data_IF_714964043374
#
_entry.id   IF_714964043374
#
_cell.length_a   1.000
_cell.length_b   1.000
_cell.length_c   1.000
_cell.angle_alpha   90.00
_cell.angle_beta   90.00
_cell.angle_gamma   90.00
#
_symmetry.space_group_name_H-M   'P 1'
#
loop_
_entity.id
_entity.type
_entity.pdbx_description
1 polymer ?
#
# COMPACT_ATOMS: atom_id res chain seq x y z
N UNK A 1 -18.59 20.72 -7.80
CA UNK A 1 -17.79 19.76 -9.34
C UNK A 1 -16.93 18.56 -8.81
N UNK A 2 -17.27 17.61 -9.36
CA UNK A 2 -16.01 16.69 -9.50
C UNK A 2 -14.80 16.49 -10.32
N UNK A 3 -13.64 16.82 -9.12
CA UNK A 3 -12.42 16.96 -9.69
C UNK A 3 -12.26 15.68 -10.65
N UNK A 4 -11.51 16.42 -11.70
CA UNK A 4 -10.73 14.72 -12.35
C UNK A 4 -10.08 14.09 -11.97
N UNK A 5 -9.73 12.65 -12.21
CA UNK A 5 -9.57 11.85 -11.79
C UNK A 5 -7.57 11.79 -11.82
N UNK A 6 -6.86 11.48 -10.67
CA UNK A 6 -5.62 11.65 -10.06
C UNK A 6 -4.86 11.13 -11.53
N UNK A 7 -3.71 11.99 -11.75
CA UNK A 7 -3.06 11.51 -12.87
C UNK A 7 -1.90 10.41 -12.64
N UNK A 8 -1.11 10.98 -11.30
CA UNK A 8 0.13 10.15 -10.85
C UNK A 8 -0.04 9.55 -9.49
N UNK A 9 0.46 8.24 -9.28
CA UNK A 9 0.68 8.20 -7.96
C UNK A 9 2.48 7.91 -7.33
N UNK A 10 2.90 7.81 -6.20
CA UNK A 10 3.97 8.25 -5.98
C UNK A 10 4.39 6.27 -5.78
N UNK A 11 5.15 6.31 -5.91
CA UNK A 11 6.00 5.12 -5.88
C UNK A 11 5.70 4.30 -4.20
N UNK A 12 5.64 5.35 -3.04
CA UNK A 12 5.36 5.11 -1.82
C UNK A 12 3.98 4.55 -1.73
N UNK A 13 2.72 5.40 -2.54
CA UNK A 13 1.65 5.47 -2.36
C UNK A 13 0.90 4.40 -2.84
N UNK A 14 1.64 3.37 -3.93
CA UNK A 14 1.48 2.09 -5.16
C UNK A 14 1.86 1.23 -3.85
N UNK A 15 2.86 1.32 -3.28
CA UNK A 15 2.97 0.32 -2.21
C UNK A 15 2.29 0.04 -1.06
N UNK A 16 2.07 1.26 -0.47
CA UNK A 16 0.93 1.38 0.64
C UNK A 16 -0.60 0.45 -0.25
N UNK A 17 -1.26 0.67 -1.09
CA UNK A 17 -2.35 0.97 -1.60
C UNK A 17 -2.57 -0.53 -2.29
N UNK A 18 -1.28 -1.75 -2.75
CA UNK A 18 -0.97 -2.70 -3.09
C UNK A 18 -0.75 -3.70 -1.98
N UNK A 19 -0.25 -3.19 -0.66
CA UNK A 19 0.47 -3.84 0.41
C UNK A 19 1.74 -4.75 0.40
N UNK A 20 2.48 -4.01 -0.37
CA UNK A 20 3.74 -4.68 -0.80
C UNK A 20 5.01 -3.31 -0.51
N UNK A 21 6.11 -4.32 -0.16
CA UNK A 21 7.74 -3.36 0.31
C UNK A 21 7.87 -3.18 -0.97
N UNK A 22 8.69 -1.68 -0.94
CA UNK A 22 9.09 -0.61 -1.88
C UNK A 22 10.07 -1.59 -3.22
N UNK A 23 11.20 -2.20 -2.19
CA UNK A 23 11.92 -3.34 -3.19
C UNK A 23 11.17 -4.10 -3.90
N UNK A 24 10.08 -4.93 -2.94
CA UNK A 24 9.24 -5.88 -3.80
C UNK A 24 8.41 -4.94 -5.23
N UNK A 25 7.76 -3.75 -4.96
CA UNK A 25 7.69 -2.88 -6.27
C UNK A 25 8.67 -2.53 -7.14
N UNK A 26 9.97 -1.87 -6.88
CA UNK A 26 11.30 -1.92 -7.58
C UNK A 26 11.67 -3.14 -8.40
N UNK A 27 11.32 -4.63 -7.90
CA UNK A 27 11.83 -5.52 -8.68
C UNK A 27 10.82 -6.04 -9.61
N UNK A 28 9.51 -5.41 -10.13
CA UNK A 28 8.85 -5.60 -10.64
C UNK A 28 9.07 -4.61 -11.57
N UNK A 29 9.29 -3.37 -11.31
CA UNK A 29 9.80 -2.30 -12.32
C UNK A 29 11.39 -2.71 -13.11
N UNK A 30 12.03 -3.12 -12.06
CA UNK A 30 13.34 -4.12 -12.82
C UNK A 30 13.22 -4.85 -14.25
N UNK A 31 12.06 -5.94 -13.66
CA UNK A 31 11.74 -6.61 -14.71
C UNK A 31 10.95 -6.00 -15.93
N UNK A 32 10.56 -5.01 -15.64
CA UNK A 32 9.72 -3.96 -17.12
C UNK A 32 8.03 -4.28 -16.96
N UNK A 33 7.80 -5.28 -15.50
CA UNK A 33 6.40 -5.31 -15.58
C UNK A 33 5.78 -4.24 -15.10
N UNK A 34 6.06 -3.48 -14.48
CA UNK A 34 5.53 -1.71 -14.47
C UNK A 34 6.79 -1.01 -14.44
N UNK A 35 5.98 0.22 -15.24
CA UNK A 35 7.34 1.65 -15.37
C UNK A 35 6.51 2.65 -14.36
N UNK A 36 8.43 3.05 -14.30
CA UNK A 36 8.33 4.64 -13.43
C UNK A 36 8.92 5.50 -13.88
N UNK A 37 8.11 6.56 -14.09
CA UNK A 37 8.90 8.10 -14.01
C UNK A 37 9.14 9.11 -13.11
N UNK A 38 9.81 9.85 -13.61
CA UNK A 38 10.17 11.04 -12.95
C UNK A 38 10.04 12.10 -13.94
N UNK A 39 9.83 13.34 -12.92
CA UNK A 39 9.91 14.95 -13.59
C UNK A 39 11.13 15.07 -13.79
N UNK A 40 12.00 15.74 -14.99
CA UNK A 40 12.98 15.92 -15.38
C UNK A 40 12.94 17.74 -16.03
N UNK A 41 14.32 18.45 -15.33
CA UNK A 41 14.65 19.46 -15.68
C UNK A 41 15.23 19.41 -17.77
N UNK A 42 14.99 20.44 -18.35
CA UNK A 42 15.64 20.38 -19.54
C UNK A 42 17.01 20.19 -19.74
N UNK A 43 17.01 18.71 -20.25
CA UNK A 43 18.53 18.20 -20.56
C UNK A 43 18.70 18.60 -22.08
N UNK A 44 19.86 19.09 -22.39
CA UNK A 44 20.02 19.89 -24.13
C UNK A 44 21.43 18.89 -24.51
N UNK A 45 20.64 17.88 -25.60
CA UNK A 45 21.35 17.31 -26.39
C UNK A 45 21.80 17.75 -27.38
N UNK A 46 23.01 18.41 -28.24
CA UNK A 46 22.94 19.16 -29.45
C UNK A 46 21.66 20.22 -29.43
N UNK A 47 20.68 19.53 -30.95
CA UNK A 47 19.53 20.61 -31.17
C UNK A 47 18.34 19.75 -30.06
N UNK A 48 18.02 18.98 -29.45
CA UNK A 48 17.13 18.46 -28.95
C UNK A 48 17.14 18.69 -27.44
N UNK A 49 15.55 18.79 -26.76
CA UNK A 49 16.11 19.64 -25.44
C UNK A 49 14.60 18.12 -24.84
N UNK A 50 15.05 17.75 -23.61
CA UNK A 50 14.17 16.92 -23.13
C UNK A 50 13.94 17.12 -22.23
N UNK A 51 12.41 17.29 -21.72
CA UNK A 51 11.93 18.23 -20.48
C UNK A 51 10.88 17.31 -20.33
N UNK A 52 9.93 17.45 -18.92
CA UNK A 52 9.06 16.98 -18.54
C UNK A 52 8.82 15.28 -17.60
N UNK A 53 8.03 15.10 -17.94
CA UNK A 53 8.25 13.44 -17.18
C UNK A 53 8.98 12.07 -18.46
N UNK A 54 9.59 11.54 -17.88
CA UNK A 54 10.64 10.61 -18.30
C UNK A 54 10.43 8.97 -17.81
N UNK A 55 10.16 8.14 -18.71
CA UNK A 55 10.52 6.60 -17.69
C UNK A 55 12.03 6.42 -17.40
N UNK A 56 12.12 5.77 -16.36
CA UNK A 56 13.82 5.68 -16.00
C UNK A 56 13.93 3.80 -15.84
N UNK A 57 15.28 3.46 -16.03
CA UNK A 57 15.41 2.11 -15.50
C UNK A 57 15.73 1.84 -14.51
N UNK A 58 14.50 1.19 -13.95
CA UNK A 58 15.37 1.19 -12.04
C UNK A 58 15.98 0.28 -11.74
N UNK A 59 16.73 -0.22 -12.44
CA UNK A 59 18.20 -1.05 -12.81
C UNK A 59 19.10 -0.51 -11.87
N UNK A 60 19.06 1.27 -12.48
CA UNK A 60 20.04 2.16 -12.01
C UNK A 60 19.88 3.37 -10.95
N UNK A 61 18.75 2.58 -10.47
CA UNK A 61 18.26 3.42 -8.90
C UNK A 61 17.59 2.24 -8.04
N UNK A 62 18.04 0.77 -8.06
CA UNK A 62 18.17 0.39 -7.05
C UNK A 62 18.19 0.04 -5.80
N UNK A 63 19.35 1.29 -5.67
CA UNK A 63 20.21 0.91 -4.54
C UNK A 63 19.05 1.96 -3.28
N UNK A 64 18.39 2.74 -4.19
CA UNK A 64 17.32 3.41 -3.55
C UNK A 64 16.31 2.70 -2.99
N UNK A 65 16.01 1.67 -3.21
CA UNK A 65 14.69 0.89 -2.51
C UNK A 65 15.02 -0.08 -1.74
N UNK A 66 16.60 -0.26 -1.57
CA UNK A 66 16.88 -1.46 -0.86
C UNK A 66 17.37 -0.85 0.32
N UNK A 67 17.45 0.63 0.83
CA UNK A 67 18.28 1.03 2.21
C UNK A 67 19.47 1.40 1.94
N UNK A 68 19.66 1.78 0.43
CA UNK A 68 21.01 2.47 0.37
C UNK A 68 20.76 3.84 0.08
N UNK A 69 21.49 5.01 -0.48
CA UNK A 69 21.50 6.35 -0.61
C UNK A 69 20.26 6.88 -0.91
N UNK A 70 19.93 8.24 -0.20
CA UNK A 70 19.04 9.33 -0.31
C UNK A 70 18.92 9.61 -1.86
N UNK A 71 19.42 9.79 -2.73
CA UNK A 71 19.32 9.83 -3.70
C UNK A 71 20.52 9.50 -4.52
N UNK A 72 20.02 9.06 -6.10
CA UNK A 72 20.90 8.75 -7.50
C UNK A 72 20.83 9.57 -8.13
N UNK A 73 21.86 9.24 -9.15
CA UNK A 73 22.20 9.80 -10.19
C UNK A 73 21.90 9.35 -11.82
N UNK A 74 20.91 9.66 -12.31
CA UNK A 74 20.29 9.22 -13.68
C UNK A 74 21.42 9.36 -14.58
N UNK A 75 21.42 8.48 -15.53
CA UNK A 75 22.54 8.76 -16.85
C UNK A 75 21.95 8.19 -18.27
N UNK A 76 20.67 7.73 -17.98
CA UNK A 76 20.11 7.64 -18.82
C UNK A 76 18.19 7.76 -18.64
N UNK A 77 17.55 7.98 -19.98
CA UNK A 77 16.17 8.07 -19.53
C UNK A 77 15.26 7.95 -20.48
N UNK A 78 14.04 7.81 -20.75
CA UNK A 78 13.30 7.07 -21.85
C UNK A 78 12.10 8.55 -21.99
N UNK A 79 12.50 9.05 -22.98
CA UNK A 79 10.63 10.15 -23.05
C UNK A 79 9.83 9.57 -23.15
N UNK A 80 8.25 9.73 -22.63
CA UNK A 80 7.26 9.29 -22.70
C UNK A 80 7.20 9.07 -23.90
N UNK A 81 7.26 9.70 -25.39
CA UNK A 81 6.78 10.05 -26.38
C UNK A 81 7.17 9.15 -27.44
N UNK A 82 8.47 8.35 -26.71
CA UNK A 82 9.42 7.73 -27.37
C UNK A 82 9.54 6.41 -27.05
N UNK A 83 10.13 5.47 -27.56
CA UNK A 83 10.28 3.96 -27.06
C UNK A 83 12.37 3.82 -26.63
N UNK A 84 12.75 4.95 -27.49
CA UNK A 84 14.64 5.07 -27.43
C UNK A 84 14.42 5.68 -26.40
N UNK A 85 15.87 5.04 -25.53
CA UNK A 85 16.48 5.49 -24.49
C UNK A 85 17.49 6.15 -24.51
N UNK A 86 17.29 7.38 -24.15
CA UNK A 86 18.55 8.56 -24.13
C UNK A 86 19.62 9.03 -22.84
N UNK A 87 20.69 8.64 -23.27
CA UNK A 87 21.94 8.28 -22.95
C UNK A 87 22.00 9.93 -22.56
N UNK A 88 22.34 10.57 -21.81
CA UNK A 88 23.14 11.62 -21.02
C UNK A 88 24.49 11.76 -21.13
N UNK A 89 24.71 12.35 -22.02
CA UNK A 89 26.52 12.18 -22.73
C UNK A 89 27.20 13.05 -21.75
N UNK A 90 26.66 14.22 -21.09
CA UNK A 90 27.53 15.59 -20.44
C UNK A 90 27.27 14.66 -18.70
N UNK A 91 28.38 14.56 -18.17
CA UNK A 91 28.16 13.96 -16.83
C UNK A 91 27.65 15.49 -15.69
N UNK A 92 27.92 16.64 -16.37
CA UNK A 92 27.15 17.73 -15.78
C UNK A 92 25.90 17.80 -15.63
N UNK A 93 25.03 16.95 -17.04
CA UNK A 93 23.85 17.66 -17.27
C UNK A 93 22.93 15.99 -16.69
N UNK A 94 23.22 15.63 -15.53
CA UNK A 94 22.78 14.58 -14.79
C UNK A 94 21.12 14.75 -13.86
N UNK A 95 20.57 13.80 -13.73
CA UNK A 95 19.31 13.98 -13.12
C UNK A 95 19.31 13.08 -11.90
N UNK A 96 19.28 13.80 -10.95
CA UNK A 96 19.18 13.48 -9.62
C UNK A 96 17.68 13.05 -9.60
N UNK A 97 17.43 11.64 -8.98
CA UNK A 97 16.27 11.36 -8.19
C UNK A 97 16.04 10.56 -6.98
N UNK A 98 15.15 10.60 -6.41
CA UNK A 98 14.75 10.53 -4.74
C UNK A 98 13.60 9.41 -5.00
N UNK A 99 13.58 8.66 -3.81
CA UNK A 99 12.40 7.76 -4.02
C UNK A 99 10.44 8.65 -3.62
N UNK A 100 10.73 9.59 -3.17
CA UNK A 100 9.63 10.99 -3.28
C UNK A 100 9.12 11.27 -4.59
N UNK A 101 10.38 11.36 -5.37
CA UNK A 101 10.42 11.94 -7.27
C UNK A 101 9.71 10.78 -8.08
N UNK A 102 9.66 9.31 -8.04
CA UNK A 102 9.30 8.21 -8.40
C UNK A 102 7.65 8.25 -8.22
N UNK A 103 7.10 8.18 -9.78
CA UNK A 103 5.82 8.38 -10.03
C UNK A 103 5.32 6.91 -11.07
N UNK A 104 3.58 6.19 -10.85
CA UNK A 104 3.55 5.66 -11.65
C UNK A 104 2.49 6.47 -12.37
N UNK A 105 2.34 6.25 -13.53
CA UNK A 105 0.88 7.21 -14.16
C UNK A 105 -0.07 6.23 -13.89
N UNK A 106 -1.02 7.48 -13.71
CA UNK A 106 -2.70 6.69 -13.66
C UNK A 106 -2.95 5.37 -14.35
N UNK A 107 -2.73 5.47 -15.49
CA UNK A 107 -2.85 4.34 -16.88
C UNK A 107 -2.37 3.33 -16.34
N UNK A 108 -1.08 3.11 -16.06
CA UNK A 108 0.19 2.18 -15.66
C UNK A 108 -0.62 1.54 -14.20
N UNK A 109 -0.92 2.24 -13.30
CA UNK A 109 -1.04 2.14 -12.20
C UNK A 109 -2.43 0.74 -12.69
N UNK A 110 -3.56 1.12 -13.39
CA UNK A 110 -4.51 0.40 -13.54
C UNK A 110 -4.89 -0.64 -14.33
N UNK A 111 -3.41 -0.87 -15.80
CA UNK A 111 -2.65 -1.65 -15.98
C UNK A 111 -2.61 -3.03 -15.19
N UNK A 112 -1.20 -2.62 -14.33
CA UNK A 112 -0.69 -3.22 -13.28
C UNK A 112 -1.81 -3.90 -12.71
N UNK A 113 -2.90 -3.26 -11.98
CA UNK A 113 -3.45 -3.67 -10.87
C UNK A 113 -5.19 -4.64 -11.70
N UNK A 114 -4.95 -4.56 -12.54
CA UNK A 114 -5.93 -4.96 -13.90
C UNK A 114 -5.34 -6.44 -14.57
N UNK A 115 -3.98 -6.68 -14.77
CA UNK A 115 -3.69 -7.50 -15.23
C UNK A 115 -2.90 -8.62 -14.23
N UNK A 116 -2.72 -8.14 -12.89
CA UNK A 116 -2.42 -8.73 -11.53
C UNK A 116 -3.80 -9.28 -10.37
N UNK A 117 -4.52 -8.70 -10.94
CA UNK A 117 -5.95 -8.50 -10.15
C UNK A 117 -5.87 -7.96 -8.80
N UNK A 118 -5.02 -7.39 -8.99
CA UNK A 118 -4.37 -6.31 -7.50
C UNK A 118 -5.65 -5.22 -7.58
N UNK A 119 -6.48 -5.00 -8.50
CA UNK A 119 -8.06 -4.20 -8.32
C UNK A 119 -8.10 -4.79 -7.12
N UNK A 120 -8.12 -4.16 -5.79
CA UNK A 120 -9.27 -4.36 -4.87
C UNK A 120 -10.44 -4.64 -5.37
N UNK A 121 -10.97 -5.83 -5.18
CA UNK A 121 -12.29 -5.79 -5.32
C UNK A 121 -11.99 -5.46 -3.79
N UNK A 122 -12.42 -4.07 -3.96
CA UNK A 122 -13.75 -3.67 -2.94
C UNK A 122 -14.14 -5.04 -2.60
N UNK A 123 -14.16 -5.55 -1.65
CA UNK A 123 -15.13 -6.80 -1.44
C UNK A 123 -16.07 -5.72 -0.48
N UNK A 124 -16.68 -5.21 -1.00
CA UNK A 124 -18.08 -5.84 -0.80
C UNK A 124 -18.59 -7.15 -0.42
N UNK A 125 -17.36 -7.64 0.64
CA UNK A 125 -17.81 -8.41 1.37
C UNK A 125 -18.92 -7.73 2.18
N UNK A 126 -20.05 -8.24 1.46
CA UNK A 126 -20.88 -7.74 2.26
C UNK A 126 -21.17 -7.41 3.85
N UNK A 127 -21.40 -6.79 4.46
CA UNK A 127 -20.79 -5.79 5.60
C UNK A 127 -20.98 -7.11 6.47
N UNK A 128 -19.32 -7.18 7.08
CA UNK A 128 -19.73 -8.67 7.75
C UNK A 128 -20.70 -8.97 8.69
N UNK A 129 -22.04 -10.12 8.25
CA UNK A 129 -23.24 -9.57 9.31
C UNK A 129 -23.55 -8.68 10.96
N UNK A 130 -22.16 -8.97 11.30
CA UNK A 130 -21.80 -8.63 12.75
C UNK A 130 -20.92 -7.93 12.59
N UNK A 131 -21.18 -6.81 13.48
CA UNK A 131 -20.26 -5.85 13.76
C UNK A 131 -18.51 -6.12 14.51
N UNK A 132 -17.73 -6.93 14.06
CA UNK A 132 -16.40 -7.18 14.64
C UNK A 132 -15.92 -5.89 15.25
N UNK A 133 -15.80 -5.03 14.38
CA UNK A 133 -14.63 -3.52 15.08
C UNK A 133 -15.40 -3.31 15.82
N UNK A 134 -16.98 -2.78 16.25
CA UNK A 134 -17.59 -2.38 17.45
C UNK A 134 -17.42 -3.74 18.59
N UNK A 135 -17.23 -4.97 18.54
CA UNK A 135 -17.04 -5.99 19.66
C UNK A 135 -15.69 -5.72 20.16
N UNK A 136 -14.17 -5.85 19.56
CA UNK A 136 -13.09 -5.72 19.85
C UNK A 136 -13.28 -4.56 20.48
N UNK A 137 -13.50 -2.82 19.88
CA UNK A 137 -13.42 -1.60 20.74
C UNK A 137 -14.05 -2.01 22.04
N UNK A 138 -15.58 -2.31 21.93
CA UNK A 138 -15.95 -2.21 23.17
C UNK A 138 -14.72 -3.12 24.37
N UNK A 139 -14.54 -4.50 23.90
CA UNK A 139 -13.83 -5.56 24.92
C UNK A 139 -12.32 -4.55 25.14
N UNK A 140 -11.92 -4.22 24.07
CA UNK A 140 -10.81 -3.48 24.31
C UNK A 140 -11.02 -2.19 25.73
N UNK A 141 -12.48 -1.47 25.43
CA UNK A 141 -12.57 -0.36 26.73
C UNK A 141 -12.61 -1.58 27.84
N UNK A 142 -13.92 -2.06 27.89
CA UNK A 142 -14.30 -2.95 29.36
C UNK A 142 -12.50 -3.38 29.54
N UNK A 143 -12.01 -3.80 29.36
CA UNK A 143 -10.36 -4.59 29.89
C UNK A 143 -9.63 -3.49 30.09
N UNK A 144 -9.71 -2.18 30.07
CA UNK A 144 -9.02 -1.01 29.77
C UNK A 144 -9.55 -0.62 31.52
N UNK A 145 -10.77 -0.65 31.54
CA UNK A 145 -11.77 0.26 32.69
C UNK A 145 -12.67 -1.15 34.20
N UNK A 146 -12.32 -2.25 33.24
CA UNK A 146 -13.12 -3.42 34.47
C UNK A 146 -11.94 -4.46 34.49
N UNK A 147 -10.75 -3.94 33.77
CA UNK A 147 -9.94 -5.71 33.68
C UNK A 147 -10.09 -6.74 33.12
N UNK A 148 -9.37 -7.42 32.96
CA UNK A 148 -8.94 -9.03 32.11
C UNK A 148 -10.58 -10.05 32.83
N UNK A 149 -11.50 -10.40 32.67
CA UNK A 149 -12.56 -11.58 32.63
C UNK A 149 -11.76 -12.74 33.65
N UNK A 150 -12.08 -13.13 34.32
CA UNK A 150 -11.06 -14.35 35.10
C UNK A 150 -11.10 -15.51 34.12
N UNK A 151 -12.15 -15.52 33.00
CA UNK A 151 -12.06 -17.15 32.09
C UNK A 151 -12.48 -16.25 30.75
N UNK A 152 -11.63 -17.47 29.88
CA UNK A 152 -12.18 -17.49 28.41
C UNK A 152 -13.87 -17.77 27.99
N UNK A 153 -14.38 -17.59 29.18
CA UNK A 153 -15.90 -18.39 28.68
C UNK A 153 -16.23 -17.09 29.28
N UNK A 154 -16.49 -16.44 30.29
CA UNK A 154 -17.20 -15.33 30.45
C UNK A 154 -16.44 -14.18 29.61
N UNK A 155 -15.31 -14.26 28.57
CA UNK A 155 -15.00 -13.32 27.88
C UNK A 155 -15.62 -13.48 26.50
N UNK A 156 -16.04 -14.65 26.07
CA UNK A 156 -16.95 -15.09 25.03
C UNK A 156 -18.18 -14.87 25.56
N UNK A 157 -18.95 -14.93 26.43
CA UNK A 157 -20.38 -14.36 27.08
C UNK A 157 -20.32 -12.93 26.56
N UNK A 158 -19.42 -12.49 27.42
CA UNK A 158 -19.50 -10.73 26.81
C UNK A 158 -19.88 -10.21 25.36
N UNK A 159 -18.66 -10.89 24.67
CA UNK A 159 -19.05 -10.59 23.20
C UNK A 159 -20.16 -10.82 22.52
N UNK A 160 -20.99 -11.89 23.52
CA UNK A 160 -22.37 -12.84 23.24
C UNK A 160 -23.49 -11.48 23.33
N UNK A 161 -23.65 -10.79 24.90
CA UNK A 161 -24.34 -10.14 24.93
C UNK A 161 -24.09 -9.28 24.04
N UNK A 162 -23.12 -8.46 24.18
CA UNK A 162 -22.91 -7.15 23.03
C UNK A 162 -22.83 -7.15 21.87
N UNK A 163 -23.17 -8.08 21.12
CA UNK A 163 -24.15 -8.79 19.67
C UNK A 163 -25.37 -8.48 19.77
N UNK A 164 -25.86 -9.43 20.78
CA UNK A 164 -27.64 -9.27 21.39
C UNK A 164 -27.83 -8.11 21.45
N UNK A 165 -26.98 -6.98 22.21
CA UNK A 165 -28.06 -5.69 22.18
C UNK A 165 -27.02 -4.62 20.94
N UNK A 166 -26.58 -5.49 20.06
CA UNK A 166 -26.10 -4.08 18.71
C UNK A 166 -25.97 -5.01 17.42
N UNK A 167 -27.14 -5.82 17.80
CA UNK A 167 -27.13 -6.16 16.12
C UNK A 167 -28.57 -6.03 15.80
N UNK A 168 -28.64 -5.15 14.67
CA UNK A 168 -30.32 -4.47 14.05
C UNK A 168 -31.02 -6.00 13.68
N UNK A 169 -30.30 -6.91 13.11
CA UNK A 169 -31.10 -8.08 12.52
C UNK A 169 -31.28 -9.11 13.69
N UNK A 170 -30.91 -8.89 14.37
CA UNK A 170 -30.67 -10.11 15.82
C UNK A 170 -29.73 -11.21 15.19
N UNK A 171 -29.10 -11.44 14.56
CA UNK A 171 -28.23 -12.37 14.47
C UNK A 171 -26.87 -12.43 15.32
N UNK A 172 -26.77 -13.28 15.46
CA UNK A 172 -25.68 -13.63 16.73
C UNK A 172 -24.89 -14.39 16.31
N UNK A 173 -23.47 -13.93 16.24
CA UNK A 173 -22.66 -15.08 16.14
C UNK A 173 -22.66 -16.75 17.09
N UNK A 174 -22.48 -17.83 16.78
CA UNK A 174 -22.05 -18.99 17.26
C UNK A 174 -21.28 -18.39 18.52
N UNK A 175 -21.39 -19.14 19.94
CA UNK A 175 -20.32 -18.88 20.67
C UNK A 175 -18.86 -19.51 20.18
N UNK A 176 -19.45 -20.94 19.41
CA UNK A 176 -18.12 -21.63 18.66
C UNK A 176 -17.38 -20.69 18.08
N UNK A 177 -17.72 -19.70 17.41
CA UNK A 177 -17.03 -18.59 16.07
C UNK A 177 -16.26 -17.40 17.03
N UNK A 178 -16.95 -17.39 18.07
CA UNK A 178 -16.34 -16.16 19.13
C UNK A 178 -15.21 -16.54 19.85
N UNK A 179 -15.46 -17.89 20.90
CA UNK A 179 -14.35 -18.13 21.32
C UNK A 179 -13.23 -18.59 20.72
N UNK A 180 -13.48 -18.82 19.27
CA UNK A 180 -11.88 -19.34 18.30
C UNK A 180 -11.56 -17.85 18.30
N UNK A 181 -11.93 -17.12 17.98
CA UNK A 181 -11.53 -15.91 17.56
C UNK A 181 -10.82 -14.92 18.65
N UNK A 182 -11.78 -15.25 19.80
CA UNK A 182 -10.85 -14.60 21.03
C UNK A 182 -9.58 -14.96 21.81
N UNK A 183 -10.23 -16.48 21.24
CA UNK A 183 -8.24 -17.58 21.86
C UNK A 183 -7.49 -17.03 21.39
N UNK A 184 -6.90 -16.65 20.75
CA UNK A 184 -5.50 -16.25 20.60
C UNK A 184 -5.04 -14.52 21.48
N UNK A 185 -6.26 -13.99 21.59
CA UNK A 185 -6.07 -12.93 22.14
C UNK A 185 -6.22 -12.52 24.04
N UNK A 186 -7.09 -14.05 24.13
CA UNK A 186 -7.15 -14.26 25.35
C UNK A 186 -5.63 -14.93 26.12
N UNK A 187 -5.30 -16.03 25.04
CA UNK A 187 -4.19 -16.00 25.64
C UNK A 187 -2.97 -15.31 25.28
N UNK A 188 -2.41 -14.21 24.75
CA UNK A 188 -1.70 -12.71 24.96
C UNK A 188 -2.13 -12.37 26.12
N UNK A 189 -3.38 -12.11 26.84
CA UNK A 189 -3.64 -11.43 28.21
C UNK A 189 -3.38 -12.29 28.79
N UNK A 190 -2.99 -13.32 28.71
CA UNK A 190 -2.81 -14.62 30.25
C UNK A 190 -1.20 -14.32 30.12
N UNK A 191 -0.32 -14.39 29.14
CA UNK A 191 0.84 -13.67 29.44
C UNK A 191 1.60 -13.27 30.16
N UNK A 192 0.94 -12.31 30.68
CA UNK A 192 1.99 -11.14 31.70
C UNK A 192 1.17 -11.09 32.75
N UNK A 193 0.13 -11.71 33.39
CA UNK A 193 -0.85 -12.17 34.25
C UNK A 193 -0.22 -12.36 35.29
#
# INVERSE_FOLDING_TARGET
MALPQRAFYTVQEAALRWDCTLGGLAGWAATGRLEIVTAIRPVIQGAHIHAGFVAIPVTDILGLFWGGPEAATLRRFRPVETEDWVLIENPADFVEVRISSLLIAAEEMQRFETANGLMRRVSSGAPSRHDREGVLAYLIRRVHVEGVPATQGEWTAIALDWFAQHSEDGEVPDESTIRRRLGPIWKSLQEDA
#
